data_IF_072990705546
#
_entry.id   IF_072990705546
#
_cell.length_a   1.000
_cell.length_b   1.000
_cell.length_c   1.000
_cell.angle_alpha   90.00
_cell.angle_beta   90.00
_cell.angle_gamma   90.00
#
_symmetry.space_group_name_H-M   'P 1'
#
loop_
_entity.id
_entity.type
_entity.pdbx_description
1 polymer ?
#
# COMPACT_ATOMS: atom_id res chain seq x y z
N UNK A 1 -50.10 -2.59 -10.48
CA UNK A 1 -49.82 -3.76 -9.59
C UNK A 1 -49.60 -4.91 -10.06
N UNK A 2 -48.38 -4.97 -9.18
CA UNK A 2 -47.80 -6.27 -9.89
C UNK A 2 -48.23 -7.25 -9.55
N UNK A 3 -48.87 -8.54 -9.52
CA UNK A 3 -49.81 -9.60 -9.25
C UNK A 3 -48.44 -10.66 -8.58
N UNK A 4 -49.22 -10.42 -7.36
CA UNK A 4 -49.24 -11.45 -6.19
C UNK A 4 -49.23 -12.84 -6.29
N UNK A 5 -49.04 -13.39 -7.29
CA UNK A 5 -49.04 -14.76 -7.88
C UNK A 5 -47.84 -15.99 -7.84
N UNK A 6 -48.07 -16.89 -7.28
CA UNK A 6 -46.98 -17.90 -7.62
C UNK A 6 -46.34 -18.17 -8.86
N UNK A 7 -45.61 -17.79 -9.68
CA UNK A 7 -44.61 -18.31 -10.99
C UNK A 7 -44.94 -19.89 -11.74
N UNK A 8 -44.85 -20.86 -10.55
CA UNK A 8 -45.24 -21.51 -10.80
C UNK A 8 -46.66 -22.72 -11.06
N UNK A 9 -47.63 -21.78 -9.93
CA UNK A 9 -48.87 -22.63 -10.00
C UNK A 9 -49.77 -21.28 -9.70
N UNK A 10 -50.00 -20.11 -9.98
CA UNK A 10 -50.77 -18.96 -9.95
C UNK A 10 -51.40 -18.87 -8.62
N UNK A 11 -50.90 -19.47 -7.46
CA UNK A 11 -51.60 -19.18 -6.06
C UNK A 11 -50.80 -18.41 -5.53
N UNK A 12 -51.63 -17.46 -4.66
CA UNK A 12 -51.06 -16.27 -3.86
C UNK A 12 -49.64 -16.42 -3.67
N UNK A 13 -48.90 -15.66 -3.36
CA UNK A 13 -47.94 -15.28 -2.58
C UNK A 13 -47.75 -15.21 -0.94
N UNK A 14 -47.19 -15.50 -0.19
CA UNK A 14 -47.24 -15.43 0.93
C UNK A 14 -46.95 -14.50 1.44
N UNK A 15 -47.63 -13.50 2.20
CA UNK A 15 -47.39 -11.99 2.81
C UNK A 15 -46.71 -12.13 3.68
N UNK A 16 -45.86 -10.52 3.40
CA UNK A 16 -45.25 -10.37 3.99
C UNK A 16 -44.94 -9.68 5.22
N UNK A 17 -44.71 -10.87 6.64
CA UNK A 17 -44.98 -10.33 8.24
C UNK A 17 -42.98 -9.83 8.04
N UNK A 18 -42.93 -8.15 7.78
CA UNK A 18 -42.10 -7.83 8.57
C UNK A 18 -40.70 -8.12 7.79
N UNK A 19 -39.97 -8.76 7.33
CA UNK A 19 -38.86 -9.41 6.59
C UNK A 19 -38.17 -8.23 5.51
N UNK A 20 -37.64 -7.57 5.25
CA UNK A 20 -36.66 -6.76 4.38
C UNK A 20 -36.15 -7.42 3.70
N UNK A 21 -35.87 -7.79 2.11
CA UNK A 21 -35.61 -8.78 1.35
C UNK A 21 -36.26 -8.83 -0.04
N UNK A 22 -35.55 -9.16 -1.60
CA UNK A 22 -36.17 -9.87 -2.49
C UNK A 22 -37.24 -10.87 -2.14
N UNK A 23 -38.37 -10.19 -2.85
CA UNK A 23 -39.71 -11.12 -3.29
C UNK A 23 -39.82 -12.52 -3.55
N UNK A 24 -40.49 -13.35 -2.87
CA UNK A 24 -40.08 -14.68 -3.20
C UNK A 24 -41.51 -14.84 -4.64
N UNK A 25 -40.73 -15.23 -5.89
CA UNK A 25 -41.82 -15.64 -7.12
C UNK A 25 -42.57 -17.00 -7.24
N UNK A 26 -42.28 -17.38 -5.75
CA UNK A 26 -42.73 -18.99 -5.50
C UNK A 26 -43.39 -19.27 -4.05
N UNK A 27 -44.65 -19.87 -4.18
CA UNK A 27 -45.44 -19.67 -2.61
C UNK A 27 -44.78 -21.19 -1.96
N UNK A 28 -44.09 -21.81 -2.42
CA UNK A 28 -43.36 -23.34 -1.90
C UNK A 28 -41.85 -23.60 -2.47
N UNK A 29 -41.03 -24.20 -1.12
CA UNK A 29 -40.16 -25.16 -1.94
C UNK A 29 -40.55 -26.03 -3.16
N UNK A 30 -41.27 -26.37 -2.76
CA UNK A 30 -42.14 -27.48 -4.37
C UNK A 30 -42.14 -27.00 -5.39
N UNK A 31 -42.98 -25.51 -5.26
CA UNK A 31 -42.86 -25.08 -6.85
C UNK A 31 -41.91 -24.47 -7.26
N UNK A 32 -41.23 -24.28 -6.04
CA UNK A 32 -39.52 -23.68 -7.15
C UNK A 32 -38.52 -25.05 -7.85
N UNK A 33 -38.59 -25.88 -6.94
CA UNK A 33 -38.48 -27.05 -7.79
C UNK A 33 -38.83 -27.68 -8.64
N UNK A 34 -40.28 -27.51 -8.85
CA UNK A 34 -40.73 -27.97 -10.16
C UNK A 34 -40.17 -26.71 -10.80
N UNK A 35 -40.20 -26.06 -11.47
CA UNK A 35 -39.95 -24.59 -12.01
C UNK A 35 -38.31 -24.93 -12.05
N UNK A 36 -37.35 -25.43 -11.50
CA UNK A 36 -35.67 -25.81 -11.89
C UNK A 36 -35.91 -27.06 -12.52
N UNK A 37 -37.17 -27.75 -12.28
CA UNK A 37 -37.16 -29.36 -13.16
C UNK A 37 -37.67 -29.18 -14.31
N UNK A 38 -38.24 -28.02 -14.69
CA UNK A 38 -38.94 -27.43 -15.96
C UNK A 38 -37.58 -27.04 -16.45
N UNK A 39 -37.02 -26.03 -16.22
CA UNK A 39 -36.09 -25.48 -16.83
C UNK A 39 -34.97 -26.19 -17.12
N UNK A 40 -34.75 -26.94 -16.53
CA UNK A 40 -33.42 -28.59 -16.34
C UNK A 40 -34.05 -29.63 -17.88
N UNK A 41 -35.35 -30.02 -17.84
CA UNK A 41 -35.90 -30.63 -18.85
C UNK A 41 -36.04 -29.60 -20.07
N UNK A 42 -36.11 -28.07 -20.36
CA UNK A 42 -36.46 -27.68 -21.47
C UNK A 42 -34.80 -27.49 -21.75
N UNK A 43 -33.33 -27.32 -20.85
CA UNK A 43 -32.29 -27.57 -21.37
C UNK A 43 -31.91 -29.23 -22.07
N UNK A 44 -32.11 -29.88 -21.43
CA UNK A 44 -31.91 -31.26 -22.10
C UNK A 44 -32.64 -31.44 -23.52
N UNK A 45 -34.07 -30.88 -23.63
CA UNK A 45 -34.72 -30.92 -24.93
C UNK A 45 -33.80 -29.98 -25.67
N UNK A 46 -32.95 -28.83 -25.43
CA UNK A 46 -32.51 -27.64 -26.73
C UNK A 46 -31.08 -27.99 -27.00
N UNK A 47 -30.60 -29.36 -25.88
CA UNK A 47 -29.11 -29.43 -26.29
C UNK A 47 -29.34 -30.58 -27.49
N UNK A 48 -29.03 -30.36 -28.32
CA UNK A 48 -28.71 -31.18 -29.65
C UNK A 48 -26.97 -30.16 -29.88
N UNK A 49 -26.40 -30.98 -29.46
CA UNK A 49 -24.88 -31.20 -29.32
C UNK A 49 -23.60 -29.88 -28.56
N UNK A 50 -22.40 -30.22 -28.41
CA UNK A 50 -21.71 -29.48 -27.73
C UNK A 50 -21.40 -27.81 -27.81
N UNK A 51 -21.85 -27.61 -28.94
CA UNK A 51 -21.79 -26.56 -29.79
C UNK A 51 -22.89 -25.94 -29.15
N UNK A 52 -23.92 -25.74 -28.94
CA UNK A 52 -25.32 -25.42 -28.02
C UNK A 52 -25.20 -24.61 -26.74
N UNK A 53 -24.11 -25.46 -26.20
CA UNK A 53 -23.51 -25.29 -24.70
C UNK A 53 -22.50 -24.03 -24.84
N UNK A 54 -21.53 -24.30 -25.93
CA UNK A 54 -20.33 -23.27 -26.32
C UNK A 54 -20.83 -21.99 -26.98
N UNK A 55 -21.95 -21.73 -27.61
CA UNK A 55 -23.13 -20.78 -27.72
C UNK A 55 -23.52 -20.19 -26.60
N UNK A 56 -24.34 -20.54 -25.91
CA UNK A 56 -25.17 -20.40 -24.32
C UNK A 56 -23.51 -19.73 -23.33
N UNK A 57 -22.75 -20.68 -23.69
CA UNK A 57 -21.27 -20.06 -22.54
C UNK A 57 -20.78 -18.69 -22.99
N UNK A 58 -20.69 -18.66 -24.33
CA UNK A 58 -20.32 -17.57 -25.11
C UNK A 58 -20.95 -16.33 -24.90
N UNK A 59 -22.75 -16.14 -24.53
CA UNK A 59 -23.50 -15.49 -24.09
C UNK A 59 -23.51 -15.02 -22.84
N UNK A 60 -23.12 -15.97 -22.26
CA UNK A 60 -23.35 -15.50 -20.97
C UNK A 60 -22.18 -15.18 -20.15
N UNK A 61 -20.79 -15.40 -20.99
CA UNK A 61 -19.42 -14.79 -20.66
C UNK A 61 -19.61 -13.40 -21.64
N UNK A 62 -20.70 -13.08 -22.32
CA UNK A 62 -21.02 -11.53 -23.04
C UNK A 62 -21.36 -10.66 -22.14
N UNK A 63 -22.68 -11.06 -21.50
CA UNK A 63 -23.52 -10.61 -20.48
C UNK A 63 -22.62 -10.12 -19.14
N UNK A 64 -21.74 -11.13 -18.89
CA UNK A 64 -20.72 -10.70 -17.98
C UNK A 64 -19.40 -9.66 -18.16
N UNK A 65 -19.06 -9.46 -19.52
CA UNK A 65 -18.07 -8.09 -19.83
C UNK A 65 -18.48 -6.77 -19.21
N UNK A 66 -18.34 -6.37 -18.61
CA UNK A 66 -18.56 -4.87 -17.72
C UNK A 66 -18.36 -3.93 -18.98
N UNK A 67 -19.04 -3.55 -19.59
CA UNK A 67 -19.30 -2.05 -20.43
C UNK A 67 -17.71 -1.30 -19.85
N UNK A 68 -16.62 -1.33 -21.45
CA UNK A 68 -15.43 -0.77 -21.51
C UNK A 68 -15.28 0.96 -20.44
N UNK A 69 -14.70 0.75 -19.08
CA UNK A 69 -14.37 1.68 -18.00
C UNK A 69 -13.52 2.73 -19.26
N UNK A 70 -13.38 2.76 -20.44
CA UNK A 70 -12.38 3.98 -20.75
C UNK A 70 -12.52 5.13 -20.76
N UNK A 71 -13.60 5.69 -20.93
CA UNK A 71 -14.23 7.29 -20.53
C UNK A 71 -13.48 7.28 -18.81
N UNK A 72 -14.06 6.97 -18.03
CA UNK A 72 -13.48 6.47 -16.45
C UNK A 72 -11.99 6.63 -16.43
N UNK A 73 -11.43 5.23 -17.04
CA UNK A 73 -9.95 5.38 -17.10
C UNK A 73 -8.74 6.12 -17.62
N UNK A 74 -9.32 7.10 -18.61
CA UNK A 74 -9.16 7.87 -19.23
C UNK A 74 -8.45 9.09 -18.44
N UNK A 75 -10.00 9.52 -17.80
CA UNK A 75 -9.88 10.49 -16.96
C UNK A 75 -8.93 10.35 -15.78
N UNK A 76 -8.80 9.26 -15.25
CA UNK A 76 -8.44 8.88 -13.62
C UNK A 76 -6.86 8.92 -14.72
N UNK A 77 -6.11 8.11 -15.39
CA UNK A 77 -5.08 7.91 -15.72
C UNK A 77 -4.74 9.42 -16.14
N UNK A 78 -5.04 10.29 -16.69
CA UNK A 78 -4.81 11.39 -17.28
C UNK A 78 -4.81 12.48 -15.50
N UNK A 79 -5.37 12.30 -14.58
CA UNK A 79 -5.22 12.98 -13.74
C UNK A 79 -4.21 12.42 -12.94
N UNK A 80 -4.09 10.95 -12.49
CA UNK A 80 -2.98 10.27 -12.23
C UNK A 80 -1.62 11.04 -13.00
N UNK A 81 -1.31 11.29 -14.28
CA UNK A 81 -0.64 11.52 -14.80
C UNK A 81 0.11 13.17 -14.60
N UNK A 82 -1.04 13.55 -14.66
CA UNK A 82 -0.91 15.57 -14.22
C UNK A 82 -0.38 15.42 -12.51
N UNK A 83 -1.15 14.48 -11.83
CA UNK A 83 -0.69 14.59 -10.63
C UNK A 83 0.82 13.89 -10.18
N UNK A 84 0.97 12.83 -11.00
CA UNK A 84 2.67 12.86 -11.39
C UNK A 84 3.62 13.17 -12.02
N UNK A 85 3.52 14.14 -12.74
CA UNK A 85 3.48 15.69 -13.71
C UNK A 85 4.26 16.43 -12.21
N UNK A 86 2.58 16.58 -11.62
CA UNK A 86 3.14 17.75 -10.52
C UNK A 86 4.33 17.39 -9.33
N UNK A 87 4.10 16.28 -9.08
CA UNK A 87 4.99 15.35 -8.31
C UNK A 87 6.36 15.82 -8.48
N UNK A 88 6.44 14.93 -9.93
CA UNK A 88 8.03 15.42 -10.35
C UNK A 88 8.55 16.76 -10.72
N UNK A 89 7.21 17.24 -10.74
CA UNK A 89 8.25 18.98 -10.99
C UNK A 89 8.63 19.04 -9.25
N UNK A 90 8.03 19.19 -8.01
CA UNK A 90 8.13 19.27 -6.88
C UNK A 90 9.57 18.44 -6.47
N UNK A 91 9.75 17.29 -6.87
CA UNK A 91 10.90 16.45 -6.21
C UNK A 91 12.31 16.83 -6.95
N UNK A 92 12.00 17.69 -8.34
CA UNK A 92 13.02 18.31 -8.95
C UNK A 92 13.92 19.56 -8.28
N UNK A 93 12.53 20.32 -7.64
CA UNK A 93 13.24 21.89 -6.91
C UNK A 93 13.41 21.19 -6.00
N UNK A 94 13.00 20.37 -5.18
CA UNK A 94 13.29 20.01 -4.00
C UNK A 94 14.63 19.26 -4.11
N UNK A 95 15.05 18.91 -4.81
CA UNK A 95 16.62 18.13 -4.99
C UNK A 95 17.31 19.44 -5.68
N UNK A 96 17.14 19.60 -6.15
CA UNK A 96 17.80 20.80 -6.86
C UNK A 96 17.42 22.07 -5.88
N UNK A 97 16.93 22.48 -4.43
CA UNK A 97 17.18 23.49 -3.42
C UNK A 97 18.22 23.02 -2.27
N UNK A 98 18.31 22.08 -2.34
CA UNK A 98 18.84 20.86 -1.20
C UNK A 98 20.76 20.74 -1.85
N UNK A 99 20.48 20.86 -2.88
CA UNK A 99 21.83 21.20 -3.54
C UNK A 99 22.54 23.01 -3.28
N UNK A 100 21.76 23.76 -3.40
CA UNK A 100 21.40 25.41 -3.51
C UNK A 100 21.64 25.26 -2.12
N UNK A 101 22.67 25.36 -1.41
CA UNK A 101 22.80 25.87 0.62
C UNK A 101 23.72 27.07 0.16
N UNK A 102 23.05 28.46 -0.08
CA UNK A 102 23.43 29.77 0.47
C UNK A 102 22.20 30.33 1.71
N UNK A 103 22.79 30.09 2.19
CA UNK A 103 21.26 30.69 4.08
C UNK A 103 21.66 31.95 4.23
N UNK A 104 21.26 33.34 3.60
CA UNK A 104 21.02 34.74 3.61
C UNK A 104 19.91 34.95 4.81
N UNK A 105 20.10 35.04 6.23
CA UNK A 105 19.67 35.06 7.31
C UNK A 105 18.77 36.64 6.94
N UNK A 106 17.40 36.86 6.89
CA UNK A 106 16.84 38.18 6.91
C UNK A 106 16.17 38.26 8.63
N UNK A 107 17.04 38.89 9.79
CA UNK A 107 16.18 39.05 11.01
C UNK A 107 15.63 40.83 10.90
N UNK A 108 14.10 40.16 11.12
CA UNK A 108 13.57 41.35 11.13
C UNK A 108 12.82 41.32 12.93
N UNK A 109 13.74 42.53 12.88
CA UNK A 109 13.16 42.68 15.22
C UNK A 109 11.41 43.00 15.24
N UNK A 110 10.74 42.13 15.90
CA UNK A 110 9.85 42.81 16.46
C UNK A 110 10.02 42.89 17.95
N UNK A 111 9.66 43.81 18.61
CA UNK A 111 9.89 44.01 20.12
C UNK A 111 8.56 43.83 20.98
N UNK A 112 8.59 42.95 21.84
CA UNK A 112 7.27 42.66 22.39
C UNK A 112 6.67 43.99 23.57
N UNK A 113 5.41 44.89 23.34
CA UNK A 113 5.00 45.63 24.18
C UNK A 113 4.42 45.06 25.22
N UNK A 114 4.33 45.15 26.29
CA UNK A 114 3.85 44.83 27.71
C UNK A 114 1.88 45.14 27.71
N UNK A 115 1.37 44.58 27.64
CA UNK A 115 0.13 44.66 28.49
C UNK A 115 -0.64 43.67 29.05
N UNK A 116 -0.30 43.59 30.97
CA UNK A 116 -1.72 43.18 31.84
C UNK A 116 -3.10 43.04 31.07
N UNK A 117 -3.64 42.12 31.08
CA UNK A 117 -5.08 42.53 31.78
C UNK A 117 -6.01 40.98 31.62
N UNK A 118 -6.36 40.54 32.97
CA UNK A 118 -6.92 39.36 33.49
C UNK A 118 -7.99 38.60 32.54
N UNK A 119 -8.08 37.12 32.96
CA UNK A 119 -8.58 36.36 32.17
C UNK A 119 -9.52 35.98 32.74
N UNK A 120 -11.16 35.89 33.10
CA UNK A 120 -12.11 35.60 33.99
C UNK A 120 -12.12 34.41 33.31
N UNK A 121 -12.47 32.73 33.55
CA UNK A 121 -13.07 31.72 33.34
C UNK A 121 -13.99 31.75 32.29
N UNK A 122 -14.04 31.92 31.31
CA UNK A 122 -14.86 32.05 30.10
C UNK A 122 -16.09 30.33 30.48
N UNK A 123 -17.35 30.76 30.36
CA UNK A 123 -18.28 29.43 30.56
C UNK A 123 -17.74 28.30 29.95
N UNK A 124 -17.86 27.08 30.16
CA UNK A 124 -17.89 25.85 29.22
C UNK A 124 -18.67 25.97 28.45
N UNK A 125 -18.29 25.77 27.34
CA UNK A 125 -18.52 26.17 26.06
C UNK A 125 -19.42 24.74 25.72
N UNK A 126 -20.30 23.97 25.97
CA UNK A 126 -21.11 22.13 25.27
C UNK A 126 -20.34 21.81 23.83
N UNK A 127 -19.74 21.20 23.65
CA UNK A 127 -19.18 20.72 22.45
C UNK A 127 -19.85 21.17 21.46
N UNK A 128 -19.88 21.74 20.46
CA UNK A 128 -20.83 21.83 19.07
C UNK A 128 -20.25 20.67 18.48
N UNK A 129 -21.47 20.14 17.81
CA UNK A 129 -21.08 19.36 16.73
C UNK A 129 -19.90 19.99 16.03
N UNK A 130 -18.86 18.85 14.99
CA UNK A 130 -18.05 19.36 14.09
C UNK A 130 -19.14 19.79 12.72
N UNK A 131 -18.85 21.11 12.53
CA UNK A 131 -19.21 21.15 10.86
C UNK A 131 -18.58 20.32 10.31
N UNK A 132 -19.08 20.44 9.04
CA UNK A 132 -18.30 19.86 7.60
C UNK A 132 -17.06 20.26 7.50
N UNK A 133 -16.71 22.04 6.97
CA UNK A 133 -15.41 22.30 7.30
C UNK A 133 -14.30 22.14 8.00
N UNK A 134 -14.89 21.99 9.04
CA UNK A 134 -13.86 21.23 10.35
C UNK A 134 -13.33 20.62 10.28
N UNK A 135 -14.21 19.75 9.77
CA UNK A 135 -14.25 18.05 10.12
C UNK A 135 -13.12 17.67 8.69
N UNK A 136 -13.28 18.30 7.61
CA UNK A 136 -12.51 18.44 6.40
C UNK A 136 -11.24 18.87 6.66
N UNK A 137 -10.99 20.42 7.42
CA UNK A 137 -9.98 20.75 8.09
C UNK A 137 -9.31 20.03 8.62
N UNK A 138 -9.75 19.35 10.35
CA UNK A 138 -9.06 18.33 10.92
C UNK A 138 -8.70 17.22 10.33
N UNK A 139 -9.47 16.36 9.16
CA UNK A 139 -9.19 15.09 8.96
C UNK A 139 -7.71 15.32 7.73
N UNK A 140 -8.02 16.32 6.80
CA UNK A 140 -6.75 17.23 6.10
C UNK A 140 -5.76 17.12 6.43
N UNK A 141 -5.24 17.72 7.84
CA UNK A 141 -4.50 18.08 8.32
C UNK A 141 -3.27 16.70 9.05
N UNK A 142 -4.43 15.75 9.31
CA UNK A 142 -4.03 14.12 9.83
C UNK A 142 -3.67 13.15 8.54
N UNK A 143 -4.12 13.36 7.78
CA UNK A 143 -4.14 12.53 6.17
C UNK A 143 -2.85 11.53 6.45
N UNK A 144 -1.94 12.41 5.74
CA UNK A 144 -0.21 11.85 5.86
C UNK A 144 -0.13 11.32 7.39
N UNK A 145 -0.65 11.79 8.36
CA UNK A 145 0.16 10.63 9.71
C UNK A 145 -0.82 8.68 9.98
N UNK A 146 -1.93 9.56 9.35
CA UNK A 146 -3.14 8.44 9.79
C UNK A 146 -2.98 7.40 8.30
N UNK A 147 -2.07 7.76 7.06
CA UNK A 147 -1.80 6.73 5.67
C UNK A 147 -0.44 5.92 6.60
N UNK A 148 0.16 6.86 7.17
CA UNK A 148 1.49 6.38 7.47
C UNK A 148 1.46 5.09 8.61
N UNK A 149 0.18 5.53 9.49
CA UNK A 149 -0.32 4.67 10.75
C UNK A 149 -1.10 3.15 9.95
N UNK A 150 -1.70 3.66 9.12
CA UNK A 150 -2.39 2.57 8.08
C UNK A 150 -1.64 1.35 7.37
N UNK A 151 -0.75 1.96 6.67
CA UNK A 151 0.70 1.21 6.27
C UNK A 151 1.41 0.51 7.19
N UNK A 152 1.82 1.22 8.25
CA UNK A 152 2.49 0.58 9.65
C UNK A 152 1.42 -0.67 10.41
N UNK A 153 0.66 -0.69 10.29
CA UNK A 153 -0.42 -1.61 10.37
C UNK A 153 -0.86 -2.68 8.83
N UNK A 154 -0.44 -2.11 7.76
CA UNK A 154 -0.92 -3.43 6.75
C UNK A 154 0.08 -3.76 5.83
N UNK A 155 1.30 -3.15 5.73
CA UNK A 155 2.55 -3.37 5.22
C UNK A 155 1.88 -2.96 3.86
N UNK A 156 0.97 -2.39 3.10
CA UNK A 156 0.01 -1.89 2.23
C UNK A 156 -0.07 -0.98 1.41
N UNK A 157 0.56 -0.08 0.93
CA UNK A 157 0.32 1.36 0.40
C UNK A 157 -0.96 1.27 -0.23
N UNK A 158 -1.68 0.60 -1.23
CA UNK A 158 -2.73 0.57 -1.83
C UNK A 158 -4.05 0.31 -0.54
N UNK A 159 -3.73 -0.82 0.13
CA UNK A 159 -4.61 -0.97 1.46
C UNK A 159 -4.45 0.20 2.29
N UNK A 160 -3.54 0.87 2.52
CA UNK A 160 -3.22 1.85 3.50
C UNK A 160 -4.09 3.42 2.98
N UNK A 161 -3.98 3.35 1.53
CA UNK A 161 -4.86 4.41 0.71
C UNK A 161 -6.20 4.53 1.26
N UNK A 162 -6.97 3.05 0.96
CA UNK A 162 -8.08 2.42 1.37
C UNK A 162 -8.60 2.53 2.63
N UNK A 163 -7.67 2.70 3.63
CA UNK A 163 -7.95 2.27 5.05
C UNK A 163 -8.14 3.73 5.77
N UNK A 164 -7.24 4.85 5.02
CA UNK A 164 -7.91 6.26 5.48
C UNK A 164 -9.05 6.49 4.86
N UNK A 165 -9.25 6.13 3.86
CA UNK A 165 -10.97 7.03 3.47
C UNK A 165 -11.67 6.12 4.24
N UNK A 166 -11.73 4.71 4.42
CA UNK A 166 -12.71 4.26 5.76
C UNK A 166 -12.78 4.88 7.14
N UNK A 167 -11.12 5.36 7.48
CA UNK A 167 -11.41 5.92 8.96
C UNK A 167 -11.42 6.89 8.73
N UNK A 168 -11.86 7.72 7.78
CA UNK A 168 -12.67 9.30 7.59
C UNK A 168 -14.15 9.26 7.46
N UNK A 169 -14.86 8.05 6.55
CA UNK A 169 -16.15 7.68 6.90
C UNK A 169 -16.90 7.52 7.89
N UNK A 170 -15.95 6.61 8.86
CA UNK A 170 -16.29 6.33 10.23
C UNK A 170 -16.22 7.47 10.87
N UNK A 171 -15.15 8.29 11.05
CA UNK A 171 -14.88 9.44 11.96
C UNK A 171 -16.24 10.63 11.47
N UNK A 172 -16.18 10.68 9.93
CA UNK A 172 -17.78 11.24 10.16
C UNK A 172 -19.16 11.31 10.44
N UNK A 173 -19.08 9.75 10.26
CA UNK A 173 -20.00 8.94 10.87
C UNK A 173 -20.01 9.12 12.01
N UNK A 174 -19.42 8.66 13.36
CA UNK A 174 -18.91 8.95 14.54
C UNK A 174 -19.00 10.59 15.30
N UNK A 175 -18.74 11.77 14.43
CA UNK A 175 -18.55 13.12 14.27
C UNK A 175 -19.22 13.89 15.28
N UNK A 176 -20.74 12.82 15.75
CA UNK A 176 -21.39 14.08 16.22
C UNK A 176 -21.10 13.44 17.88
N UNK A 177 -20.71 11.99 18.26
CA UNK A 177 -20.45 11.51 19.20
C UNK A 177 -19.37 11.86 19.85
N UNK A 178 -18.13 12.46 19.30
CA UNK A 178 -17.02 13.13 19.18
C UNK A 178 -16.94 14.13 20.71
N UNK A 179 -17.02 13.95 21.86
CA UNK A 179 -17.16 14.87 23.12
C UNK A 179 -15.52 15.96 23.75
N UNK A 180 -15.13 15.93 22.90
CA UNK A 180 -13.54 16.59 22.80
C UNK A 180 -12.50 15.95 24.16
N UNK A 181 -13.30 14.75 24.79
CA UNK A 181 -12.60 14.54 26.04
C UNK A 181 -10.87 13.53 25.03
N UNK A 182 -11.11 13.02 24.47
CA UNK A 182 -9.59 12.72 23.67
C UNK A 182 -9.05 13.64 22.68
N UNK A 183 -8.07 14.03 22.46
CA UNK A 183 -7.77 14.76 21.47
C UNK A 183 -7.80 14.32 19.96
N UNK A 184 -8.29 14.83 19.10
CA UNK A 184 -9.00 14.76 17.64
C UNK A 184 -7.64 13.68 16.74
N UNK A 185 -6.44 13.78 17.53
CA UNK A 185 -5.56 13.21 17.09
C UNK A 185 -5.84 11.30 17.34
N UNK A 186 -5.38 11.59 18.75
CA UNK A 186 -5.98 10.27 19.12
C UNK A 186 -7.22 9.21 18.68
N UNK A 187 -8.27 10.13 18.77
CA UNK A 187 -9.83 9.61 18.10
C UNK A 187 -9.60 9.43 17.08
N UNK A 188 -8.99 9.85 15.65
CA UNK A 188 -8.66 9.08 14.67
C UNK A 188 -7.84 8.05 14.91
N UNK A 189 -6.49 7.67 15.46
CA UNK A 189 -5.58 7.09 15.33
C UNK A 189 -6.53 5.62 15.72
N UNK A 190 -7.47 6.06 17.03
CA UNK A 190 -8.19 4.80 17.32
C UNK A 190 -9.02 4.17 16.44
N UNK A 191 -9.54 5.48 15.68
CA UNK A 191 -10.76 4.58 14.58
C UNK A 191 -9.86 3.72 13.32
N UNK A 192 -8.68 4.27 12.89
CA UNK A 192 -7.86 3.98 12.01
C UNK A 192 -7.43 2.59 12.70
N UNK A 193 -6.89 2.16 13.53
CA UNK A 193 -6.20 0.90 14.50
C UNK A 193 -7.31 0.23 14.51
N UNK A 194 -8.73 0.30 14.48
CA UNK A 194 -9.73 -0.47 14.67
C UNK A 194 -10.24 -0.68 13.06
N UNK A 195 -10.45 -0.14 12.25
CA UNK A 195 -10.42 -0.27 10.53
C UNK A 195 -9.46 -1.13 9.91
N UNK A 196 -7.77 -1.21 10.67
CA UNK A 196 -6.80 -1.95 10.20
C UNK A 196 -7.24 -3.43 10.61
N UNK A 197 -7.70 -3.38 11.90
CA UNK A 197 -7.67 -4.77 12.58
C UNK A 197 -9.19 -5.52 11.86
N UNK A 198 -9.77 -4.64 11.65
CA UNK A 198 -11.06 -5.37 11.10
C UNK A 198 -10.22 -5.86 9.67
N UNK A 199 -10.11 -5.09 8.55
CA UNK A 199 -9.13 -5.74 7.64
C UNK A 199 -8.76 -6.81 7.20
N UNK A 200 -7.80 -6.58 8.66
CA UNK A 200 -6.96 -7.88 8.67
C UNK A 200 -7.95 -9.01 9.36
N UNK A 201 -8.56 -9.06 10.02
CA UNK A 201 -9.26 -10.03 10.35
C UNK A 201 -9.97 -10.54 9.40
N UNK A 202 -10.42 -9.77 8.38
CA UNK A 202 -10.80 -10.41 6.62
C UNK A 202 -10.10 -10.76 5.88
N UNK A 203 -9.09 -10.44 5.64
CA UNK A 203 -8.36 -10.71 4.97
C UNK A 203 -7.26 -12.20 4.97
N UNK A 204 -7.27 -12.21 6.68
CA UNK A 204 -5.99 -13.06 7.05
C UNK A 204 -5.23 -13.57 6.55
N UNK A 205 -4.22 -12.35 5.95
CA UNK A 205 -2.93 -12.85 5.44
C UNK A 205 -1.79 -13.84 6.03
N UNK A 206 -1.38 -14.79 5.24
CA UNK A 206 -0.40 -15.72 5.58
C UNK A 206 0.70 -15.69 4.48
N UNK A 207 2.03 -15.40 5.31
CA UNK A 207 3.25 -15.25 4.62
C UNK A 207 3.13 -16.30 3.71
N UNK A 208 3.55 -16.38 2.40
CA UNK A 208 3.14 -17.37 1.35
C UNK A 208 4.81 -17.87 1.07
N UNK A 209 5.00 -19.20 1.25
CA UNK A 209 5.88 -20.09 1.46
C UNK A 209 6.82 -19.58 -0.31
N UNK A 210 8.00 -18.65 -0.77
CA UNK A 210 8.53 -18.65 -1.84
C UNK A 210 8.74 -20.49 -2.31
N UNK A 211 8.57 -20.51 -3.30
CA UNK A 211 8.48 -22.02 -4.17
C UNK A 211 9.45 -21.73 -4.93
N UNK A 212 10.68 -22.65 -5.88
CA UNK A 212 11.72 -22.61 -6.66
C UNK A 212 10.73 -23.15 -7.99
N UNK A 213 11.13 -22.08 -8.97
CA UNK A 213 10.65 -21.87 -9.92
C UNK A 213 11.43 -23.80 -11.19
N UNK A 214 10.73 -24.85 -11.25
CA UNK A 214 10.78 -25.91 -12.05
C UNK A 214 12.39 -25.36 -13.16
N UNK A 215 13.53 -25.52 -13.32
CA UNK A 215 14.19 -25.23 -14.60
C UNK A 215 14.71 -24.10 -14.49
N UNK A 216 14.81 -23.02 -13.02
CA UNK A 216 15.74 -21.77 -12.95
C UNK A 216 15.97 -21.97 -11.95
N UNK A 217 17.96 -21.57 -11.94
CA UNK A 217 19.19 -21.18 -11.03
C UNK A 217 18.27 -20.05 -9.97
N UNK A 218 18.11 -20.54 -8.61
CA UNK A 218 17.28 -19.64 -7.71
C UNK A 218 18.86 -19.27 -6.67
N UNK A 219 19.86 -19.71 -7.07
CA UNK A 219 20.97 -19.58 -6.03
C UNK A 219 20.92 -20.67 -4.93
N UNK A 220 22.28 -20.81 -3.94
CA UNK A 220 22.33 -21.90 -3.36
C UNK A 220 21.53 -20.85 -1.92
N UNK A 221 20.87 -19.77 -1.66
CA UNK A 221 20.60 -19.58 -0.44
C UNK A 221 18.85 -19.68 -0.63
N UNK A 222 18.69 -20.15 0.91
CA UNK A 222 17.43 -19.67 1.11
C UNK A 222 16.39 -18.58 0.69
N UNK A 223 14.79 -18.93 0.06
CA UNK A 223 13.93 -17.87 -0.03
C UNK A 223 14.08 -17.04 1.34
N UNK A 224 14.27 -16.24 1.32
CA UNK A 224 14.14 -15.18 2.29
C UNK A 224 12.24 -15.17 2.44
N UNK A 225 12.17 -15.53 4.08
CA UNK A 225 10.97 -15.38 4.51
C UNK A 225 10.50 -13.82 3.93
N UNK A 226 9.48 -13.23 2.93
CA UNK A 226 8.75 -11.86 2.51
C UNK A 226 7.91 -12.10 2.64
N UNK A 227 7.39 -11.08 2.99
CA UNK A 227 5.96 -10.65 3.08
C UNK A 227 5.77 -10.19 1.85
N UNK A 228 4.74 -10.59 0.94
CA UNK A 228 4.50 -10.93 -0.21
C UNK A 228 3.46 -9.85 -0.13
N UNK A 229 2.99 -9.02 0.76
CA UNK A 229 2.03 -8.22 0.35
C UNK A 229 2.54 -6.65 0.94
N UNK A 230 4.25 -6.74 1.75
CA UNK A 230 4.58 -5.59 1.50
C UNK A 230 4.96 -4.84 0.38
N UNK A 231 4.82 -3.44 0.50
CA UNK A 231 4.52 -2.59 -0.52
C UNK A 231 5.22 -1.29 -0.34
N UNK A 232 6.03 -1.03 -0.97
CA UNK A 232 6.84 0.84 -0.54
C UNK A 232 6.21 1.63 -0.63
N UNK A 233 6.42 2.41 0.26
CA UNK A 233 5.84 3.84 0.36
C UNK A 233 6.65 5.08 -0.49
N UNK A 234 6.39 6.00 -0.94
CA UNK A 234 6.92 6.90 -1.31
C UNK A 234 7.41 8.31 -0.51
N UNK A 235 8.64 8.48 -0.33
CA UNK A 235 8.91 9.33 0.53
C UNK A 235 8.27 10.81 0.63
N UNK A 236 7.95 11.22 -0.52
CA UNK A 236 7.42 12.52 -0.81
C UNK A 236 5.97 12.73 -0.08
N UNK A 237 5.07 11.38 0.65
CA UNK A 237 4.07 11.49 0.77
C UNK A 237 3.99 11.75 2.44
N UNK A 238 5.08 11.52 2.96
CA UNK A 238 5.37 11.36 4.47
C UNK A 238 5.40 12.74 4.78
N UNK A 239 4.57 12.65 6.31
CA UNK A 239 4.53 14.25 7.02
C UNK A 239 5.87 14.82 6.91
N UNK A 240 6.06 16.15 6.18
CA UNK A 240 7.00 17.27 6.49
C UNK A 240 7.27 17.56 7.67
N UNK A 241 8.51 17.83 7.57
CA UNK A 241 9.69 18.95 9.14
C UNK A 241 8.58 20.02 9.54
N UNK A 242 8.19 20.93 8.38
CA UNK A 242 7.83 22.01 8.70
C UNK A 242 6.32 21.84 9.31
N UNK A 243 5.04 20.76 8.66
CA UNK A 243 4.20 21.03 8.72
C UNK A 243 3.96 20.28 10.22
N UNK A 244 4.34 18.96 10.31
CA UNK A 244 4.68 18.03 11.68
C UNK A 244 5.61 17.35 12.09
N UNK A 245 6.81 17.52 13.01
CA UNK A 245 8.13 18.11 13.21
C UNK A 245 7.97 16.37 14.28
N UNK A 246 7.16 16.48 14.88
CA UNK A 246 6.63 15.02 15.51
C UNK A 246 6.54 14.03 14.64
N UNK A 247 5.64 13.85 14.14
CA UNK A 247 5.31 13.16 12.70
C UNK A 247 6.41 12.77 11.99
N UNK A 248 6.81 13.38 11.93
CA UNK A 248 8.11 13.18 10.02
C UNK A 248 9.60 12.79 11.46
N UNK A 249 9.92 13.14 12.24
CA UNK A 249 10.62 12.17 12.81
C UNK A 249 10.48 10.81 13.42
N UNK A 250 9.15 10.51 13.84
CA UNK A 250 8.57 9.33 14.16
C UNK A 250 8.73 8.74 12.62
N UNK A 251 8.35 9.27 11.40
CA UNK A 251 7.77 8.47 10.68
C UNK A 251 9.96 7.87 9.82
N UNK A 252 10.33 9.31 9.82
CA UNK A 252 11.88 8.75 9.08
C UNK A 252 12.33 7.55 9.83
N UNK A 253 11.93 7.55 11.43
CA UNK A 253 12.66 6.12 12.35
C UNK A 253 11.86 4.92 12.07
N UNK A 254 10.74 4.73 11.56
CA UNK A 254 9.53 3.77 11.26
C UNK A 254 9.15 3.35 10.26
N UNK A 255 9.92 4.06 9.26
CA UNK A 255 9.25 3.59 7.51
C UNK A 255 10.23 2.96 7.07
N UNK A 256 10.99 2.42 7.35
CA UNK A 256 12.13 1.15 6.76
C UNK A 256 11.83 0.60 6.62
N UNK A 257 11.79 -0.29 5.24
CA UNK A 257 10.90 -1.28 4.95
C UNK A 257 11.79 -2.71 5.74
N UNK A 258 13.21 -2.28 6.28
CA UNK A 258 13.35 -3.60 7.14
C UNK A 258 12.52 -3.54 8.56
N UNK A 259 12.14 -2.04 9.08
CA UNK A 259 11.32 -2.34 10.37
C UNK A 259 9.86 -2.73 10.09
N UNK A 260 9.23 -2.40 8.70
CA UNK A 260 8.01 -2.36 8.38
C UNK A 260 7.89 -3.96 8.62
N UNK A 261 8.70 -4.91 7.64
CA UNK A 261 8.79 -6.10 7.44
C UNK A 261 8.99 -7.43 8.66
N UNK A 262 9.80 -6.36 9.96
CA UNK A 262 9.87 -6.90 11.37
C UNK A 262 8.54 -7.18 12.02
N UNK A 263 8.13 -5.56 11.91
CA UNK A 263 6.43 -5.65 12.72
C UNK A 263 5.31 -6.12 12.01
N UNK A 264 5.71 -6.77 10.72
CA UNK A 264 4.55 -7.63 9.83
C UNK A 264 4.37 -9.21 10.24
N UNK A 265 5.98 -9.93 11.29
CA UNK A 265 5.80 -11.05 11.85
C UNK A 265 4.81 -10.59 12.95
N UNK A 266 4.18 -9.52 13.33
CA UNK A 266 3.90 -9.61 14.85
C UNK A 266 2.18 -9.70 14.61
N UNK A 267 1.45 -10.41 15.54
CA UNK A 267 0.00 -10.93 15.52
C UNK A 267 -0.41 -9.52 15.18
N UNK A 268 -1.78 -9.14 14.31
CA UNK A 268 -2.00 -7.93 13.76
C UNK A 268 -2.55 -6.85 15.37
N UNK A 269 -2.96 -7.46 16.54
CA UNK A 269 -3.26 -6.61 18.01
C UNK A 269 -1.87 -6.86 18.36
N UNK A 270 -1.01 -7.12 18.93
CA UNK A 270 0.27 -7.26 18.90
C UNK A 270 1.51 -5.82 18.19
N UNK A 271 1.39 -5.96 16.96
CA UNK A 271 1.41 -4.82 16.23
C UNK A 271 0.93 -3.56 16.52
N UNK A 272 -0.51 -3.78 16.48
CA UNK A 272 -1.65 -2.57 17.11
C UNK A 272 -0.52 -1.42 18.42
N UNK A 273 -0.45 -2.77 19.22
CA UNK A 273 -0.07 -2.38 20.84
C UNK A 273 1.14 -1.72 20.55
N UNK A 274 2.03 -2.07 19.74
CA UNK A 274 3.31 -1.53 19.46
C UNK A 274 3.62 -0.11 19.09
N UNK A 275 3.10 -0.30 17.92
CA UNK A 275 2.63 0.65 17.13
C UNK A 275 2.11 2.05 18.03
N UNK A 276 0.84 1.85 18.87
CA UNK A 276 0.67 2.31 20.10
C UNK A 276 0.74 3.19 20.80
N UNK A 277 2.44 2.03 21.48
CA UNK A 277 2.67 2.34 22.84
C UNK A 277 4.56 2.80 22.30
N UNK A 278 4.79 2.42 21.47
CA UNK A 278 6.51 2.93 20.84
C UNK A 278 6.16 3.08 19.97
N UNK A 279 5.62 3.51 19.34
CA UNK A 279 5.81 5.06 17.87
C UNK A 279 5.21 5.80 18.33
N UNK A 280 3.85 5.93 18.52
CA UNK A 280 3.05 7.10 19.48
C UNK A 280 3.33 7.29 20.17
N UNK A 281 4.18 6.90 21.34
CA UNK A 281 3.97 7.49 22.98
C UNK A 281 2.40 7.42 23.97
N UNK A 282 1.69 6.48 22.99
CA UNK A 282 0.45 6.44 24.13
C UNK A 282 0.52 5.80 25.09
N UNK A 283 -0.21 6.38 26.46
CA UNK A 283 -0.23 5.44 27.81
C UNK A 283 -0.62 4.11 27.56
N UNK A 284 -0.53 3.22 28.51
CA UNK A 284 -0.93 2.03 28.30
C UNK A 284 -2.58 1.69 28.74
N UNK A 285 -3.27 2.86 29.62
CA UNK A 285 -4.27 3.26 29.30
C UNK A 285 -4.48 3.59 28.33
N UNK A 286 -4.10 4.59 27.89
CA UNK A 286 -5.02 5.02 26.94
C UNK A 286 -5.02 3.88 25.19
N UNK A 287 -3.79 3.33 25.36
CA UNK A 287 -3.66 2.15 24.17
C UNK A 287 -5.01 0.82 24.46
N UNK A 288 -5.40 0.32 25.76
CA UNK A 288 -6.37 -0.21 26.57
C UNK A 288 -7.50 0.37 25.97
N UNK A 289 -7.95 1.44 26.21
CA UNK A 289 -9.37 2.42 25.76
C UNK A 289 -9.10 2.10 24.48
N UNK A 290 -8.32 2.25 23.60
CA UNK A 290 -8.28 2.27 21.82
C UNK A 290 -8.78 1.06 21.11
N UNK A 291 -8.36 0.35 22.57
CA UNK A 291 -8.25 -1.20 21.45
C UNK A 291 -9.62 -2.01 22.00
N UNK A 292 -10.07 -1.52 22.96
CA UNK A 292 -11.08 -2.26 24.15
C UNK A 292 -10.36 -3.99 24.55
N UNK A 293 -9.01 -3.27 25.19
CA UNK A 293 -8.24 -4.32 26.05
C UNK A 293 -8.10 -3.95 27.63
N UNK A 294 -7.94 -4.68 28.70
CA UNK A 294 -7.83 -3.90 29.81
C UNK A 294 -6.06 -3.38 29.47
N UNK A 295 -5.82 -2.43 30.55
CA UNK A 295 -4.17 -2.46 30.79
C UNK A 295 -3.32 -3.46 31.21
N UNK A 296 -3.36 -4.35 31.44
CA UNK A 296 -2.53 -5.77 31.87
C UNK A 296 -2.87 -6.79 30.46
N UNK A 297 -3.67 -6.57 29.61
CA UNK A 297 -3.71 -7.31 28.45
C UNK A 297 -2.49 -6.29 27.24
N UNK A 298 -2.71 -5.05 27.40
CA UNK A 298 -2.02 -3.98 26.68
C UNK A 298 -0.40 -4.22 27.11
N UNK A 299 -0.09 -4.17 28.35
CA UNK A 299 1.09 -4.51 28.51
C UNK A 299 2.04 -5.78 28.36
N UNK A 300 0.46 -7.04 28.45
CA UNK A 300 1.10 -8.04 28.51
C UNK A 300 1.68 -8.68 26.29
N UNK A 301 0.98 -7.78 25.73
CA UNK A 301 0.99 -7.58 24.07
C UNK A 301 2.01 -7.27 23.81
N UNK A 302 2.60 -6.05 24.67
CA UNK A 302 3.23 -5.25 23.91
C UNK A 302 4.99 -6.33 24.53
N UNK A 303 4.99 -6.68 25.92
CA UNK A 303 5.93 -7.54 26.29
C UNK A 303 6.17 -8.66 25.54
N UNK A 304 5.20 -9.70 24.66
CA UNK A 304 5.36 -10.54 23.29
C UNK A 304 5.57 -9.57 22.17
N UNK A 305 4.97 -8.36 22.03
CA UNK A 305 5.75 -8.36 20.42
C UNK A 305 7.40 -7.28 20.44
N UNK A 306 7.84 -7.53 21.45
CA UNK A 306 9.49 -6.64 21.34
C UNK A 306 10.31 -7.73 21.13
N UNK A 307 10.19 -9.28 21.79
CA UNK A 307 10.87 -10.69 21.47
C UNK A 307 10.86 -11.01 20.17
N UNK A 308 9.99 -10.60 19.60
CA UNK A 308 9.33 -11.07 17.85
C UNK A 308 10.36 -9.93 17.09
N UNK A 309 9.98 -8.51 17.49
CA UNK A 309 10.87 -7.94 16.73
C UNK A 309 12.47 -7.78 16.87
N UNK A 310 12.68 -8.14 17.82
CA UNK A 310 14.24 -8.08 17.98
C UNK A 310 14.53 -9.46 17.31
N UNK A 311 14.10 -10.62 17.10
CA UNK A 311 14.40 -11.59 16.25
C UNK A 311 14.22 -11.52 14.85
N UNK A 312 13.18 -10.59 14.24
CA UNK A 312 13.61 -10.33 13.06
C UNK A 312 14.24 -8.70 12.23
N UNK A 313 14.47 -7.96 13.08
CA UNK A 313 15.49 -7.01 13.18
C UNK A 313 16.86 -6.93 13.25
N UNK A 314 17.55 -6.96 12.56
CA UNK A 314 19.29 -6.69 12.56
C UNK A 314 20.05 -6.26 13.76
N UNK A 315 20.49 -7.17 14.61
CA UNK A 315 21.43 -6.01 15.47
C UNK A 315 21.03 -5.06 16.35
N UNK A 316 21.64 -3.64 16.40
CA UNK A 316 21.57 -2.57 17.47
C UNK A 316 20.39 -1.50 16.54
N UNK A 317 19.55 -0.90 17.00
CA UNK A 317 18.46 0.08 17.04
C UNK A 317 19.44 1.05 15.75
N UNK A 318 20.53 1.34 15.79
CA UNK A 318 21.29 2.23 14.55
C UNK A 318 21.41 1.33 13.43
N UNK A 319 21.49 -0.09 13.07
CA UNK A 319 21.45 -0.90 12.40
C UNK A 319 20.18 -0.93 11.71
N UNK A 320 19.24 -0.27 12.16
CA UNK A 320 17.86 -0.29 11.40
C UNK A 320 17.55 0.97 10.62
N UNK A 321 18.61 2.01 11.17
CA UNK A 321 18.71 3.41 10.43
C UNK A 321 19.00 3.41 8.95
N UNK A 322 18.96 3.29 8.27
CA UNK A 322 19.56 3.76 6.67
C UNK A 322 20.04 5.44 6.68
N UNK A 323 21.18 5.45 6.92
CA UNK A 323 21.37 7.06 6.97
C UNK A 323 20.94 7.63 5.38
N UNK A 324 21.10 8.83 5.47
CA UNK A 324 20.43 9.47 4.65
C UNK A 324 21.52 9.06 3.20
N UNK A 325 20.91 8.71 1.73
CA UNK A 325 21.61 7.61 0.95
C UNK A 325 22.98 8.38 0.63
N UNK A 326 24.31 8.23 0.49
CA UNK A 326 25.31 8.77 0.34
C UNK A 326 25.46 9.11 -0.69
N UNK A 327 26.33 10.08 -1.45
CA UNK A 327 26.79 10.77 -2.82
C UNK A 327 27.24 9.42 -3.61
N UNK A 328 28.21 8.67 -2.40
CA UNK A 328 28.82 7.36 -3.66
C UNK A 328 27.27 6.41 -3.65
N UNK A 329 26.48 6.20 -2.92
CA UNK A 329 24.85 5.62 -3.39
C UNK A 329 24.42 5.78 -4.32
N UNK A 330 24.62 7.35 -4.55
CA UNK A 330 23.61 8.28 -5.35
C UNK A 330 24.32 7.90 -7.21
N UNK A 331 25.48 7.54 -6.95
CA UNK A 331 26.22 7.59 -7.94
C UNK A 331 26.44 6.16 -8.69
N UNK A 332 26.63 5.01 -7.69
CA UNK A 332 26.14 3.63 -7.52
C UNK A 332 24.55 3.29 -8.56
N UNK A 333 23.82 4.15 -7.60
CA UNK A 333 22.41 4.00 -8.54
C UNK A 333 22.06 4.73 -9.95
N UNK A 334 22.64 5.55 -10.30
CA UNK A 334 23.08 6.00 -11.72
C UNK A 334 23.72 5.11 -12.43
N UNK A 335 24.73 4.76 -12.49
CA UNK A 335 25.72 2.88 -12.98
C UNK A 335 25.03 2.48 -13.22
N UNK A 336 24.04 1.99 -12.23
CA UNK A 336 22.75 0.60 -12.32
C UNK A 336 22.06 0.89 -13.23
N UNK A 337 21.35 2.16 -13.44
CA UNK A 337 20.51 2.75 -14.27
C UNK A 337 20.93 2.80 -15.58
N UNK A 338 22.51 3.33 -15.44
CA UNK A 338 22.91 3.41 -17.18
C UNK A 338 23.63 1.80 -17.49
N UNK A 339 23.29 0.94 -16.39
CA UNK A 339 24.31 -0.26 -16.96
C UNK A 339 23.16 -1.05 -17.87
N UNK A 340 21.78 -0.90 -17.06
CA UNK A 340 20.35 -1.56 -17.58
C UNK A 340 20.60 -0.95 -19.24
N UNK A 341 20.57 0.46 -19.12
CA UNK A 341 20.47 1.01 -20.27
C UNK A 341 21.10 0.94 -21.56
N UNK A 342 22.15 0.28 -21.00
CA UNK A 342 23.26 0.05 -22.48
C UNK A 342 23.56 -1.39 -22.54
N UNK A 343 22.59 -2.22 -21.70
CA UNK A 343 22.92 -3.50 -21.59
C UNK A 343 24.14 -4.23 -21.13
N UNK A 344 24.83 -3.23 -20.20
CA UNK A 344 26.46 -3.94 -20.17
C UNK A 344 26.22 -5.07 -18.67
N UNK A 345 26.11 -5.84 -19.10
CA UNK A 345 26.13 -6.98 -17.92
C UNK A 345 27.45 -6.89 -17.12
N UNK A 346 28.61 -6.67 -17.48
CA UNK A 346 29.73 -6.56 -16.35
C UNK A 346 29.60 -5.21 -15.64
N UNK A 347 29.20 -4.11 -16.10
CA UNK A 347 29.33 -2.89 -15.21
C UNK A 347 27.50 -3.31 -14.23
N UNK A 348 26.52 -3.76 -14.21
CA UNK A 348 25.59 -4.41 -13.59
C UNK A 348 26.30 -5.76 -12.88
N UNK A 349 26.93 -6.53 -12.93
CA UNK A 349 27.45 -7.57 -12.24
C UNK A 349 28.40 -6.58 -10.73
N UNK A 350 29.53 -5.72 -11.31
CA UNK A 350 30.16 -5.15 -10.21
C UNK A 350 29.29 -4.34 -9.64
N UNK A 351 28.36 -3.69 -9.35
CA UNK A 351 27.57 -2.90 -8.74
C UNK A 351 26.63 -4.00 -7.73
N UNK A 352 27.03 -5.64 -7.95
CA UNK A 352 25.79 -6.27 -7.03
C UNK A 352 27.14 -6.86 -6.22
N UNK A 353 26.34 -7.04 -4.69
CA UNK A 353 27.24 -7.81 -3.99
C UNK A 353 27.23 -8.97 -4.33
N UNK A 354 28.25 -10.00 -3.76
CA UNK A 354 28.65 -11.54 -4.17
C UNK A 354 27.09 -12.57 -3.87
N UNK A 355 27.02 -12.21 -2.52
CA UNK A 355 25.44 -12.31 -2.12
C UNK A 355 24.40 -11.78 -2.12
N UNK A 356 24.10 -10.85 -2.81
CA UNK A 356 22.87 -10.30 -3.49
C UNK A 356 21.64 -10.77 -3.78
N UNK A 357 20.39 -10.31 -2.70
CA UNK A 357 19.14 -10.67 -3.12
C UNK A 357 17.93 -9.98 -4.08
N UNK A 358 17.59 -10.84 -4.75
CA UNK A 358 16.04 -10.25 -5.29
C UNK A 358 14.92 -10.96 -5.26
N UNK A 359 13.77 -9.89 -4.73
CA UNK A 359 12.84 -10.36 -4.66
C UNK A 359 11.71 -9.72 -5.79
N UNK A 360 10.82 -10.49 -5.82
CA UNK A 360 9.76 -9.76 -6.83
C UNK A 360 8.34 -9.74 -6.37
N UNK A 361 7.90 -9.19 -5.08
CA UNK A 361 6.74 -8.82 -4.22
C UNK A 361 5.37 -8.42 -5.07
N UNK A 362 4.24 -8.65 -5.86
CA UNK A 362 3.88 -9.88 -4.41
C UNK A 362 4.11 -11.81 -5.49
N UNK A 363 4.61 -11.38 -6.43
CA UNK A 363 5.09 -12.79 -6.96
C UNK A 363 6.19 -13.38 -5.92
N UNK A 364 5.96 -14.95 -6.06
CA UNK A 364 7.15 -15.34 -4.74
C UNK A 364 8.10 -15.74 -5.18
N UNK A 365 8.91 -14.93 -6.61
CA UNK A 365 10.15 -15.09 -7.06
C UNK A 365 11.31 -14.69 -6.56
N UNK A 366 12.68 -15.40 -6.22
CA UNK A 366 13.34 -14.69 -5.70
C UNK A 366 14.71 -15.17 -6.37
N UNK A 367 16.06 -14.90 -6.24
CA UNK A 367 17.38 -15.11 -6.75
C UNK A 367 18.39 -14.62 -5.40
N UNK A 368 18.90 -15.73 -5.14
CA UNK A 368 20.30 -15.40 -4.46
C UNK A 368 21.90 -15.32 -4.88
N UNK A 369 22.80 -14.60 -4.53
CA UNK A 369 24.21 -14.32 -5.60
C UNK A 369 23.63 -14.18 -6.79
N UNK A 370 24.52 -12.79 -6.88
CA UNK A 370 25.03 -12.20 -8.40
C UNK A 370 24.59 -13.04 -9.25
N UNK A 371 25.46 -14.08 -9.31
CA UNK A 371 25.80 -15.34 -10.91
C UNK A 371 24.01 -15.56 -11.20
N UNK A 372 23.67 -16.28 -10.24
CA UNK A 372 22.19 -16.51 -10.56
C UNK A 372 21.43 -15.42 -10.74
N UNK A 373 21.39 -14.19 -10.16
CA UNK A 373 20.45 -13.03 -11.38
C UNK A 373 21.05 -13.00 -12.42
N UNK A 374 22.61 -12.95 -12.49
CA UNK A 374 22.66 -12.66 -13.78
C UNK A 374 22.72 -13.34 -14.89
N UNK A 375 22.41 -14.76 -14.53
CA UNK A 375 22.17 -15.71 -15.72
C UNK A 375 20.83 -16.03 -15.81
N UNK A 376 19.94 -15.55 -14.97
CA UNK A 376 18.38 -15.20 -15.27
C UNK A 376 18.28 -13.92 -15.87
N UNK A 377 18.63 -12.52 -15.85
CA UNK A 377 18.68 -11.42 -16.41
C UNK A 377 19.14 -11.22 -17.73
N UNK A 378 20.46 -12.17 -18.31
CA UNK A 378 21.07 -11.71 -19.15
C UNK A 378 20.11 -12.02 -20.87
N UNK A 379 19.92 -13.58 -20.40
CA UNK A 379 19.02 -14.37 -21.58
C UNK A 379 17.22 -12.76 -22.25
N UNK A 380 17.47 -12.01 -21.28
CA UNK A 380 16.02 -11.25 -21.30
C UNK A 380 16.53 -9.40 -21.94
N UNK A 381 18.15 -9.60 -21.56
CA UNK A 381 18.85 -8.33 -22.09
C UNK A 381 19.57 -8.39 -23.04
N UNK A 382 19.50 -9.62 -23.65
CA UNK A 382 20.49 -9.81 -25.09
C UNK A 382 19.35 -9.95 -26.60
N UNK A 383 19.76 -8.60 -27.13
CA UNK A 383 19.10 -8.48 -28.39
C UNK A 383 19.03 -9.38 -29.06
N UNK A 384 20.35 -10.30 -28.74
CA UNK A 384 20.40 -11.89 -29.91
C UNK A 384 19.52 -12.86 -29.85
N UNK A 385 18.76 -12.68 -28.40
CA UNK A 385 18.59 -14.00 -27.35
C UNK A 385 17.10 -13.65 -28.05
N UNK A 386 16.26 -14.77 -28.14
CA UNK A 386 15.23 -15.02 -28.16
C UNK A 386 13.55 -14.62 -27.24
N UNK A 387 14.48 -14.49 -25.89
CA UNK A 387 13.82 -13.88 -24.49
C UNK A 387 14.15 -12.36 -24.68
N UNK A 388 14.54 -12.08 -25.29
CA UNK A 388 14.92 -10.18 -25.46
C UNK A 388 13.60 -9.56 -25.24
N UNK A 389 13.69 -8.79 -23.83
CA UNK A 389 12.38 -8.30 -23.46
C UNK A 389 12.56 -6.89 -23.95
N UNK A 390 13.56 -6.48 -24.25
CA UNK A 390 13.70 -5.21 -25.02
C UNK A 390 14.58 -3.86 -24.01
N UNK A 391 14.91 -2.77 -24.90
CA UNK A 391 15.42 -1.52 -24.19
C UNK A 391 15.22 -1.02 -23.27
N UNK A 392 15.84 -0.79 -21.87
CA UNK A 392 15.52 -0.49 -20.64
C UNK A 392 15.83 1.16 -20.60
N UNK A 393 15.06 1.83 -19.62
CA UNK A 393 15.03 2.89 -19.33
C UNK A 393 14.86 3.62 -17.46
N UNK A 394 15.21 3.96 -17.06
CA UNK A 394 15.32 3.88 -15.89
C UNK A 394 14.92 5.72 -15.26
N UNK A 395 13.97 6.04 -14.04
CA UNK A 395 13.99 7.21 -13.36
C UNK A 395 14.37 7.04 -12.42
N UNK A 396 15.29 7.84 -11.42
CA UNK A 396 15.40 7.45 -9.98
C UNK A 396 13.79 7.58 -9.41
N UNK A 397 14.06 7.41 -8.16
CA UNK A 397 12.92 7.47 -7.20
C UNK A 397 13.49 7.09 -5.93
N UNK A 398 12.49 7.42 -4.94
CA UNK A 398 13.01 7.04 -3.44
C UNK A 398 11.49 6.40 -2.53
N UNK A 399 12.11 5.16 -1.87
CA UNK A 399 10.39 5.02 -1.52
C UNK A 399 11.33 4.07 0.46
N UNK A 400 10.76 4.58 1.30
CA UNK A 400 10.97 3.83 2.63
C UNK A 400 12.23 4.66 3.00
N UNK A 401 12.85 5.74 2.70
CA UNK A 401 14.22 6.45 2.86
C UNK A 401 15.15 5.26 1.73
N UNK A 402 14.84 4.88 1.07
CA UNK A 402 15.50 3.92 0.05
C UNK A 402 15.22 4.64 -0.91
N UNK A 403 16.57 4.28 -1.27
CA UNK A 403 17.27 4.67 -3.03
C UNK A 403 16.04 3.66 -3.96
N UNK A 404 15.71 3.99 -5.17
CA UNK A 404 15.12 3.65 -5.94
C UNK A 404 14.69 3.85 -7.35
N UNK A 405 14.52 2.60 -8.29
CA UNK A 405 14.41 3.44 -9.18
C UNK A 405 13.40 2.26 -10.28
N UNK A 406 12.44 3.41 -11.03
CA UNK A 406 11.43 3.47 -11.96
C UNK A 406 11.72 2.93 -13.05
N UNK A 407 11.68 1.57 -14.00
CA UNK A 407 12.19 0.80 -14.71
C UNK A 407 11.19 0.68 -16.03
N UNK A 408 11.49 1.08 -16.85
CA UNK A 408 10.85 1.10 -18.43
C UNK A 408 11.24 0.22 -19.15
N UNK A 409 10.21 -0.80 -20.30
CA UNK A 409 11.21 -1.07 -21.07
C UNK A 409 10.04 -0.57 -22.87
N UNK A 410 10.91 -0.70 -23.52
CA UNK A 410 10.80 -0.55 -24.95
C UNK A 410 10.77 -2.10 -25.66
N UNK A 411 9.59 -2.20 -25.35
CA UNK A 411 9.42 -3.58 -26.42
C UNK A 411 9.86 -3.75 -27.88
N UNK A 412 10.96 -4.43 -28.23
CA UNK A 412 11.00 -5.03 -29.52
C UNK A 412 9.68 -4.05 -30.88
N UNK A 413 9.93 -3.80 -31.59
CA UNK A 413 8.65 -3.30 -32.72
C UNK A 413 8.11 -1.88 -32.08
N UNK A 414 8.18 -1.54 -31.12
CA UNK A 414 7.48 -0.30 -30.50
C UNK A 414 8.30 1.05 -30.17
N UNK A 415 7.72 1.67 -29.89
CA UNK A 415 8.35 3.02 -29.53
C UNK A 415 8.33 3.75 -28.69
N UNK A 416 7.39 3.31 -27.47
CA UNK A 416 7.16 3.82 -26.48
C UNK A 416 7.62 2.96 -25.11
N UNK A 417 8.12 3.49 -24.08
CA UNK A 417 8.55 3.05 -23.05
C UNK A 417 7.67 2.93 -22.27
N UNK A 418 6.97 1.76 -21.49
CA UNK A 418 6.08 1.17 -20.35
C UNK A 418 6.62 0.64 -19.08
N UNK A 419 6.08 1.66 -18.39
CA UNK A 419 6.47 1.33 -16.88
C UNK A 419 6.45 -0.37 -16.64
N UNK A 420 7.56 -0.32 -15.88
CA UNK A 420 7.73 -2.28 -15.82
C UNK A 420 7.98 -2.68 -14.66
N UNK A 421 8.67 -2.13 -13.29
CA UNK A 421 9.10 -2.67 -12.17
C UNK A 421 9.72 -1.30 -11.40
N UNK A 422 9.28 -1.43 -10.21
CA UNK A 422 10.00 -0.33 -9.69
C UNK A 422 10.61 -1.40 -8.55
N UNK A 423 12.23 -0.75 -8.40
CA UNK A 423 13.34 -1.46 -7.76
C UNK A 423 13.82 -0.59 -6.79
N UNK A 424 13.28 -0.76 -5.38
CA UNK A 424 14.21 -0.92 -4.23
C UNK A 424 15.31 -1.31 -3.66
N UNK A 425 16.39 -0.33 -3.76
CA UNK A 425 17.92 -0.91 -3.55
C UNK A 425 18.38 -0.71 -1.84
N UNK A 426 19.22 -1.50 -1.79
CA UNK A 426 20.00 -1.91 -0.40
C UNK A 426 21.42 -1.77 -0.64
N UNK A 427 22.21 -0.99 0.31
CA UNK A 427 23.46 -0.99 0.03
C UNK A 427 23.95 -1.71 1.24
N UNK A 428 25.39 -2.03 0.78
CA UNK A 428 26.47 -2.20 2.56
C UNK A 428 27.17 -1.23 2.62
N UNK A 429 27.91 -1.21 3.57
CA UNK A 429 29.08 -0.84 4.37
C UNK A 429 29.99 -0.04 2.80
N UNK A 430 30.31 -0.61 2.10
CA UNK A 430 31.20 -0.85 0.66
C UNK A 430 30.31 -0.23 -0.63
N UNK A 431 28.76 0.24 -0.46
CA UNK A 431 27.95 0.98 -1.22
C UNK A 431 27.88 -0.36 -2.44
N UNK A 432 27.93 -1.56 -2.59
CA UNK A 432 27.79 -1.90 -3.20
C UNK A 432 25.97 -2.50 -2.83
N UNK A 433 25.28 -2.95 -3.85
CA UNK A 433 23.73 -3.70 -4.08
C UNK A 433 23.75 -4.61 -3.61
N UNK A 434 23.32 -5.07 -2.66
CA UNK A 434 23.20 -6.02 -1.41
C UNK A 434 21.57 -6.85 -1.74
N UNK A 435 20.79 -6.33 -1.93
CA UNK A 435 19.58 -6.43 -2.24
C UNK A 435 18.38 -5.28 -3.21
N UNK A 436 17.67 -6.06 -4.19
CA UNK A 436 16.70 -5.57 -4.96
C UNK A 436 15.38 -6.17 -4.80
N UNK A 437 14.44 -5.25 -4.42
CA UNK A 437 13.07 -5.48 -3.99
C UNK A 437 12.50 -4.77 -4.74
N UNK A 438 11.63 -5.40 -6.06
CA UNK A 438 11.26 -5.53 -7.29
C UNK A 438 9.44 -5.34 -7.42
N UNK A 439 8.82 -4.17 -7.24
CA UNK A 439 7.34 -3.94 -6.91
C UNK A 439 6.95 -3.66 -8.51
N UNK A 440 5.51 -3.84 -9.00
CA UNK A 440 4.63 -3.74 -9.59
C UNK A 440 4.52 -2.39 -9.96
N UNK A 441 4.52 -2.12 -11.40
CA UNK A 441 4.27 -0.78 -12.15
C UNK A 441 3.01 0.27 -11.88
N UNK A 442 2.27 -0.36 -11.38
CA UNK A 442 0.83 0.66 -10.64
C UNK A 442 1.21 1.45 -9.62
N UNK A 443 2.41 1.23 -8.89
CA UNK A 443 2.48 2.15 -7.86
C UNK A 443 2.72 3.07 -8.43
N UNK A 444 3.50 3.19 -9.56
CA UNK A 444 4.32 4.38 -10.35
C UNK A 444 3.67 6.16 -10.49
N UNK A 445 2.55 5.91 -10.41
CA UNK A 445 1.85 7.31 -10.13
C UNK A 445 2.14 7.58 -8.77
N UNK A 446 1.89 6.78 -7.56
CA UNK A 446 1.94 7.20 -5.88
C UNK A 446 3.69 8.13 -6.10
N UNK A 447 4.69 7.29 -6.90
CA UNK A 447 5.92 7.60 -6.60
C UNK A 447 6.22 9.28 -7.91
N UNK A 448 5.12 9.88 -8.15
CA UNK A 448 5.75 10.99 -9.07
C UNK A 448 6.08 10.31 -10.61
N UNK A 449 6.11 8.97 -10.62
CA UNK A 449 6.43 8.58 -11.85
C UNK A 449 5.25 8.55 -13.28
N UNK A 450 5.17 8.42 -14.34
CA UNK A 450 4.18 8.12 -15.42
C UNK A 450 4.22 6.77 -15.63
N UNK A 451 3.29 6.28 -16.34
CA UNK A 451 3.06 4.87 -16.79
C UNK A 451 4.35 4.67 -18.24
N UNK A 452 3.74 5.52 -18.92
CA UNK A 452 5.15 5.74 -20.10
C UNK A 452 6.12 6.97 -20.28
N UNK A 453 6.87 6.39 -20.84
CA UNK A 453 8.31 7.67 -21.22
C UNK A 453 7.72 8.27 -23.18
#
# INVERSE_FOLDING_TARGET
>A
MVADVCASCGKPLPARAGRTGRSSVYCSAACRQKAYRERQGNAAGAATGVQGLIDDIGRRVTELVPQPASVLYSGVTELSASVARLRRVARVARDTANDSVTPTAVTEDVTPATAEEGVTPAPVTEPSPLTETDFAALTEAHRREIQVHCYRMTGSYDDAEDLVQETFLRAWRARDAFQGRAGARTWLYRIATNACLDFQRRTARRPQCYEPIPGMNHGTGEPPARLTWLQPYPDDELPSAEEQPEAAAVSRETLELVFLAAIQHLPPRQRAVLILRDVLGLSAAETAQALGLTVASANSALQRARPTLRDHLPGRRADWRTAEPTKSQRTVLHQYMTAARTLDFTAMTDLLSKDVTLTMPPNPFWFTGRDALVEFLRPTLDPASPMFFGHWRHLPARANGQLAAGGYVRRPGTNVYRAQVLDVLRFDADDRIVEITSFEPHLFPAFGLPLRL
#
